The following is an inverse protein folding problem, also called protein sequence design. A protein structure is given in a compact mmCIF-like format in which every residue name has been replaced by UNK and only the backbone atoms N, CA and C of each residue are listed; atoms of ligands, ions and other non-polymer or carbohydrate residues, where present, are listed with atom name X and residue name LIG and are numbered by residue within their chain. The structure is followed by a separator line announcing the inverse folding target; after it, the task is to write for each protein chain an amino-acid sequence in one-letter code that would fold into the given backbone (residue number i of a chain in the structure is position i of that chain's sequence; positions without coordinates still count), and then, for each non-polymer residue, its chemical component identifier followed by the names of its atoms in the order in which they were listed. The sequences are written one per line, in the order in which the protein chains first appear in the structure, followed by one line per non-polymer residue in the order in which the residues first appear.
data_IF_913623534316
#
_entry.id   IF_913623534316
#
_cell.length_a   1.000
_cell.length_b   1.000
_cell.length_c   1.000
_cell.angle_alpha   90.00
_cell.angle_beta   90.00
_cell.angle_gamma   90.00
#
_symmetry.space_group_name_H-M   'P 1'
#
loop_
_entity.id
_entity.type
_entity.pdbx_description
1 polymer ?
#
# COMPACT_ATOMS: atom_id res chain seq x y z
N UNK A 1 35.36 -0.27 -0.89
CA UNK A 1 33.92 0.53 -1.05
C UNK A 1 32.40 0.17 -1.07
N UNK A 2 32.25 1.30 -0.36
CA UNK A 2 29.95 0.71 -0.35
C UNK A 2 29.41 1.30 -1.04
N UNK A 3 29.32 0.85 -2.06
CA UNK A 3 28.35 1.05 -3.36
C UNK A 3 26.60 0.74 -1.77
N UNK A 4 26.13 1.92 -1.37
CA UNK A 4 25.04 1.89 -0.46
C UNK A 4 24.21 2.10 -1.37
N UNK A 5 23.54 1.26 -2.24
CA UNK A 5 22.46 1.09 -2.94
C UNK A 5 21.51 0.59 -2.82
N UNK A 6 20.28 1.64 -2.15
CA UNK A 6 19.12 1.33 -1.65
C UNK A 6 18.41 2.58 -2.70
N UNK A 7 17.99 2.94 -4.21
CA UNK A 7 16.80 3.11 -3.92
C UNK A 7 16.16 2.58 -5.01
N UNK A 8 14.67 2.72 -5.18
CA UNK A 8 14.13 2.33 -6.49
C UNK A 8 12.50 2.28 -6.23
N UNK A 9 11.92 3.91 -6.16
CA UNK A 9 10.61 3.89 -6.86
C UNK A 9 10.75 5.45 -7.53
N UNK A 10 11.69 5.59 -8.53
CA UNK A 10 13.11 5.47 -8.60
C UNK A 10 14.09 5.84 -7.28
N UNK A 11 13.60 7.17 -7.13
CA UNK A 11 14.51 8.26 -6.85
C UNK A 11 13.66 9.57 -6.00
N UNK A 12 12.32 9.18 -5.43
CA UNK A 12 11.22 10.24 -4.78
C UNK A 12 10.86 11.35 -5.08
N UNK A 13 9.78 11.87 -4.60
CA UNK A 13 9.27 12.69 -3.46
C UNK A 13 7.78 12.70 -4.20
N UNK A 14 6.89 12.18 -3.09
CA UNK A 14 5.06 12.02 -3.68
C UNK A 14 5.01 13.88 -2.67
N UNK A 15 3.59 14.00 -3.96
CA UNK A 15 3.04 15.47 -3.54
C UNK A 15 1.69 15.40 -2.67
N UNK A 16 1.66 15.77 -1.31
CA UNK A 16 0.69 16.33 -0.67
C UNK A 16 -0.93 16.76 -1.12
N UNK A 17 -1.84 15.90 -0.87
CA UNK A 17 -2.95 17.02 -0.26
C UNK A 17 -3.97 16.60 0.45
N UNK A 18 -4.26 16.87 1.65
CA UNK A 18 -5.39 17.21 2.60
C UNK A 18 -6.28 15.96 2.41
N UNK A 19 -6.65 14.94 3.57
CA UNK A 19 -8.01 14.97 3.92
C UNK A 19 -7.50 14.73 5.43
N UNK A 20 -8.04 15.30 6.38
CA UNK A 20 -8.29 15.59 8.14
C UNK A 20 -8.79 14.46 8.63
N UNK A 21 -9.24 14.81 9.33
CA UNK A 21 -9.35 14.03 11.19
C UNK A 21 -8.33 12.91 11.61
N UNK A 22 -8.09 13.24 13.04
CA UNK A 22 -7.47 11.66 13.79
C UNK A 22 -6.03 10.66 13.52
N UNK A 23 -5.45 10.71 12.18
CA UNK A 23 -4.26 10.28 12.11
C UNK A 23 -3.00 10.88 12.54
N UNK A 24 -2.58 10.84 13.12
CA UNK A 24 -0.85 11.49 13.02
C UNK A 24 0.00 11.49 11.63
N UNK A 25 -0.84 10.02 11.03
CA UNK A 25 0.18 9.82 9.36
C UNK A 25 -0.31 10.50 8.63
N UNK A 26 0.53 10.56 7.65
CA UNK A 26 0.03 11.35 6.16
C UNK A 26 -1.15 10.30 5.53
N UNK A 27 -2.45 10.80 4.90
CA UNK A 27 -3.02 9.89 4.18
C UNK A 27 -2.25 10.11 2.83
N UNK A 28 -2.39 8.75 2.06
CA UNK A 28 -1.71 8.81 0.65
C UNK A 28 -3.03 8.25 -0.24
N UNK A 29 -3.22 8.50 -1.25
CA UNK A 29 -3.60 7.65 -2.48
C UNK A 29 -2.86 7.43 -2.79
N UNK A 30 -2.66 5.91 -4.00
CA UNK A 30 -2.04 6.28 -5.08
C UNK A 30 -3.16 6.49 -6.33
N UNK A 31 -2.32 7.20 -7.14
CA UNK A 31 -3.20 7.20 -8.55
C UNK A 31 -2.65 5.99 -9.43
N UNK A 32 -3.12 6.22 -10.61
CA UNK A 32 -2.30 4.67 -11.04
C UNK A 32 -1.55 5.06 -11.75
N UNK A 33 -0.57 3.93 -11.95
CA UNK A 33 0.72 3.58 -11.75
C UNK A 33 2.07 4.24 -10.98
N UNK A 34 1.33 4.66 -9.82
CA UNK A 34 2.00 4.96 -8.79
C UNK A 34 2.05 3.64 -7.29
N UNK A 35 3.14 3.68 -6.57
CA UNK A 35 3.69 2.84 -5.94
C UNK A 35 3.94 3.22 -4.32
N UNK A 36 3.49 2.71 -3.45
CA UNK A 36 4.41 3.33 -2.12
C UNK A 36 4.78 1.84 -1.37
N UNK A 37 6.11 2.32 -0.92
CA UNK A 37 6.85 1.02 0.02
C UNK A 37 6.81 1.42 1.09
N UNK A 38 6.55 0.84 2.49
CA UNK A 38 6.98 1.17 3.73
C UNK A 38 6.62 -0.38 4.56
N UNK A 39 7.47 0.11 5.99
CA UNK A 39 6.88 -1.26 7.19
C UNK A 39 6.00 -0.83 7.73
N UNK A 40 4.66 -1.72 7.51
CA UNK A 40 3.76 -1.80 8.24
C UNK A 40 4.14 -1.56 10.05
N UNK A 41 3.08 -0.37 10.09
CA UNK A 41 3.23 0.03 11.83
C UNK A 41 2.20 -0.21 12.22
N UNK A 42 0.90 0.02 11.82
CA UNK A 42 -0.55 -0.57 11.98
C UNK A 42 -0.96 -1.52 10.99
N UNK A 43 -1.87 -2.27 11.17
CA UNK A 43 -3.00 -2.48 10.32
C UNK A 43 -4.22 -1.98 11.51
N UNK A 44 -5.23 -1.62 11.04
CA UNK A 44 -6.18 -1.10 11.91
C UNK A 44 -7.49 -1.47 10.96
N UNK A 45 -7.94 -2.49 11.26
CA UNK A 45 -9.33 -3.48 10.65
C UNK A 45 -10.40 -2.82 11.20
N UNK A 46 -11.76 -2.55 10.22
CA UNK A 46 -12.88 -2.28 10.58
C UNK A 46 -12.96 -0.81 10.86
N UNK A 47 -12.28 0.01 9.88
CA UNK A 47 -12.28 1.52 9.85
C UNK A 47 -13.27 2.15 8.74
N UNK A 48 -13.82 3.28 9.15
CA UNK A 48 -14.57 4.18 8.15
C UNK A 48 -16.05 3.65 7.94
N UNK A 49 -16.95 3.80 7.00
CA UNK A 49 -18.28 3.59 7.21
C UNK A 49 -18.38 2.13 6.35
N UNK A 50 -17.25 1.52 5.96
CA UNK A 50 -17.37 0.35 5.11
C UNK A 50 -16.65 -1.20 5.53
N UNK A 51 -16.37 -0.79 6.53
CA UNK A 51 -15.51 -1.73 7.88
C UNK A 51 -13.77 -1.78 7.26
N UNK A 52 -13.50 -0.86 6.52
CA UNK A 52 -12.19 -1.16 5.59
C UNK A 52 -10.86 -0.89 6.55
N UNK A 53 -10.23 -2.11 6.08
CA UNK A 53 -8.41 -1.86 6.41
C UNK A 53 -7.77 -0.44 6.59
N UNK A 54 -7.31 0.56 7.22
CA UNK A 54 -6.34 1.03 7.23
C UNK A 54 -5.15 0.51 7.46
N UNK A 55 -3.99 0.64 6.59
CA UNK A 55 -2.60 0.30 6.49
C UNK A 55 -1.91 1.86 7.13
N UNK A 56 -1.33 1.37 8.04
CA UNK A 56 0.05 2.46 8.48
C UNK A 56 1.14 2.35 7.60
N UNK A 57 2.17 2.43 6.76
CA UNK A 57 3.15 2.25 6.15
C UNK A 57 4.14 3.42 6.44
N UNK A 58 5.41 3.10 7.03
CA UNK A 58 6.70 3.85 7.87
C UNK A 58 7.73 3.29 5.86
N UNK A 59 7.76 4.39 5.34
CA UNK A 59 8.38 4.98 4.14
C UNK A 59 10.03 5.40 4.75
N UNK A 60 10.29 5.80 5.75
CA UNK A 60 11.57 5.85 6.16
C UNK A 60 11.34 6.32 7.93
N UNK A 61 12.74 7.28 8.33
CA UNK A 61 12.94 7.42 9.38
C UNK A 61 12.06 9.12 9.67
N UNK A 62 10.90 8.75 10.56
CA UNK A 62 10.03 9.73 10.55
C UNK A 62 8.65 10.46 9.55
N UNK A 63 8.56 9.71 8.97
CA UNK A 63 7.79 9.61 8.02
C UNK A 63 7.17 8.06 7.56
N UNK A 64 5.75 8.05 8.01
CA UNK A 64 5.07 7.39 8.13
C UNK A 64 3.44 7.87 7.15
N UNK A 65 2.61 6.87 6.64
CA UNK A 65 1.73 7.52 5.75
C UNK A 65 0.60 6.24 5.81
N UNK A 66 -0.62 6.68 5.87
CA UNK A 66 -1.56 5.69 6.13
C UNK A 66 -2.15 5.93 4.61
N UNK A 67 -2.88 4.59 4.52
CA UNK A 67 -3.72 4.57 3.19
C UNK A 67 -5.01 3.97 3.31
N UNK A 68 -5.96 3.45 2.63
CA UNK A 68 -7.01 2.91 2.56
C UNK A 68 -6.64 1.62 2.14
N UNK A 69 -6.40 0.04 2.76
CA UNK A 69 -6.48 -0.89 2.17
C UNK A 69 -7.65 -1.44 1.23
N UNK A 70 -7.70 -2.35 0.28
CA UNK A 70 -8.81 -3.01 -0.48
C UNK A 70 -8.87 -4.39 -0.63
N UNK A 71 -9.59 -5.00 -0.95
CA UNK A 71 -9.74 -6.81 -0.77
C UNK A 71 -8.64 -7.09 -1.40
N UNK A 72 -8.45 -6.76 -2.76
CA UNK A 72 -7.09 -7.20 -3.31
C UNK A 72 -5.66 -7.06 -1.92
N UNK A 73 -5.63 -6.46 -1.57
CA UNK A 73 -4.62 -5.77 -0.53
C UNK A 73 -4.75 -6.63 0.73
N UNK A 74 -6.18 -6.32 1.45
CA UNK A 74 -5.98 -7.43 2.64
C UNK A 74 -5.96 -8.66 2.21
N UNK A 75 -6.54 -9.52 1.02
CA UNK A 75 -6.15 -10.99 1.08
C UNK A 75 -4.77 -10.96 0.43
N UNK A 76 -3.51 -9.99 -0.30
CA UNK A 76 -2.57 -10.47 -0.12
C UNK A 76 -1.52 -10.32 1.12
N UNK A 77 -2.06 -9.81 1.64
CA UNK A 77 -1.34 -9.08 3.19
C UNK A 77 -1.60 -10.87 3.78
N UNK A 78 -3.43 -11.10 4.18
CA UNK A 78 -3.08 -12.28 4.35
C UNK A 78 -2.52 -13.92 4.19
N UNK A 79 -2.47 -13.77 2.85
CA UNK A 79 -2.06 -15.25 1.81
C UNK A 79 -0.44 -15.51 2.51
N UNK A 80 0.42 -13.72 2.56
CA UNK A 80 1.40 -13.54 2.95
C UNK A 80 2.23 -13.76 4.73
N UNK A 81 1.18 -13.57 5.03
CA UNK A 81 1.34 -13.73 6.24
C UNK A 81 1.58 -11.91 7.15
N UNK A 82 1.60 -10.83 6.34
CA UNK A 82 2.67 -9.90 6.23
C UNK A 82 1.42 -8.62 7.57
N UNK A 83 2.48 -8.43 8.48
CA UNK A 83 1.66 -7.68 9.81
C UNK A 83 2.90 -6.47 9.55
N UNK A 84 2.63 -6.14 11.33
CA UNK A 84 3.14 -5.28 11.99
C UNK A 84 5.06 -5.66 11.84
N UNK A 85 5.44 -4.47 11.16
CA UNK A 85 6.96 -4.90 11.32
C UNK A 85 7.60 -5.39 9.88
N UNK A 86 7.05 -6.28 8.85
CA UNK A 86 7.10 -6.43 7.80
C UNK A 86 7.05 -5.33 6.81
N UNK A 87 8.23 -5.31 5.57
CA UNK A 87 8.18 -4.34 4.29
C UNK A 87 7.12 -4.35 3.30
N UNK A 88 6.48 -3.98 2.89
CA UNK A 88 5.73 -4.31 1.86
C UNK A 88 5.78 -2.94 1.02
N UNK A 89 5.54 -3.52 -0.40
CA UNK A 89 5.32 -2.49 -1.55
C UNK A 89 4.16 -2.63 -2.02
N UNK A 90 2.84 -1.66 -1.91
CA UNK A 90 1.84 -1.64 -2.97
C UNK A 90 1.63 -0.59 -3.73
N UNK A 91 1.35 -1.43 -5.09
CA UNK A 91 1.67 -0.28 -6.59
C UNK A 91 -0.04 -0.91 -6.72
N UNK A 92 -0.10 0.84 -7.11
CA UNK A 92 -1.18 0.68 -8.33
C UNK A 92 -1.01 0.64 -9.75
N UNK A 93 -1.68 -0.47 -10.64
CA UNK A 93 -1.09 -0.68 -11.52
C UNK A 93 -2.01 0.44 -12.87
N UNK A 94 -1.13 0.77 -13.93
CA UNK A 94 -1.85 1.49 -14.74
C UNK A 94 -2.94 0.17 -15.66
N UNK A 95 -2.72 -1.01 -14.71
CA UNK A 95 -3.76 -1.98 -15.91
C UNK A 95 -5.14 -1.79 -14.78
N UNK A 96 -6.36 -1.75 -15.51
CA UNK A 96 -7.94 -2.00 -15.19
C UNK A 96 -7.74 -3.81 -15.90
N UNK A 97 -8.48 -4.17 -15.21
CA UNK A 97 -9.26 -5.19 -15.73
C UNK A 97 -10.79 -5.44 -15.78
N UNK A 98 -11.72 -5.91 -16.64
CA UNK A 98 -13.12 -5.95 -16.05
C UNK A 98 -13.09 -7.37 -15.69
N UNK A 99 -14.67 -7.13 -14.72
CA UNK A 99 -15.16 -8.37 -14.21
C UNK A 99 -16.77 -8.20 -14.81
N UNK A 100 -17.61 -9.42 -14.86
CA UNK A 100 -18.66 -9.65 -15.50
C UNK A 100 -19.78 -9.76 -13.97
N UNK A 101 -20.46 -8.64 -13.47
CA UNK A 101 -21.15 -8.91 -12.23
C UNK A 101 -22.40 -9.97 -12.53
N UNK A 102 -22.51 -10.40 -11.46
CA UNK A 102 -24.03 -11.41 -11.59
C UNK A 102 -25.28 -10.80 -12.50
N UNK A 103 -25.24 -9.38 -12.46
CA UNK A 103 -26.27 -8.91 -13.71
C UNK A 103 -25.78 -9.00 -15.22
N UNK A 104 -24.71 -9.20 -15.81
CA UNK A 104 -24.01 -8.94 -16.87
C UNK A 104 -23.56 -8.04 -17.59
N UNK A 105 -23.55 -6.94 -16.75
CA UNK A 105 -22.62 -5.51 -16.47
C UNK A 105 -20.82 -5.94 -16.56
N UNK A 106 -20.43 -5.32 -17.65
CA UNK A 106 -19.20 -5.47 -17.35
C UNK A 106 -18.43 -4.09 -16.60
N UNK A 107 -17.88 -4.44 -15.31
CA UNK A 107 -17.40 -3.43 -14.66
C UNK A 107 -15.96 -3.67 -14.70
N UNK A 108 -15.30 -2.32 -15.09
CA UNK A 108 -13.60 -2.01 -14.99
C UNK A 108 -13.19 -1.87 -13.40
N UNK A 109 -12.15 -2.14 -13.08
CA UNK A 109 -11.68 -2.32 -11.52
C UNK A 109 -9.81 -2.17 -12.03
N UNK A 110 -9.29 -1.40 -10.92
CA UNK A 110 -8.13 -0.99 -10.88
C UNK A 110 -7.54 -2.71 -10.36
N UNK A 111 -6.20 -2.89 -11.00
CA UNK A 111 -5.19 -4.01 -10.77
C UNK A 111 -4.13 -3.37 -9.62
N UNK A 112 -4.59 -3.90 -8.88
CA UNK A 112 -3.36 -3.59 -7.20
C UNK A 112 -2.39 -4.71 -6.95
N UNK A 113 -1.17 -4.49 -6.87
CA UNK A 113 -0.19 -5.28 -6.49
C UNK A 113 0.44 -5.39 -5.26
N UNK A 114 0.27 -6.45 -4.53
CA UNK A 114 1.01 -6.28 -3.55
C UNK A 114 2.38 -7.21 -3.12
N UNK A 115 3.70 -6.67 -2.89
CA UNK A 115 4.77 -7.60 -2.49
C UNK A 115 5.32 -7.10 -1.22
N UNK A 116 5.71 -8.44 -0.44
CA UNK A 116 6.64 -8.43 0.60
C UNK A 116 8.00 -7.66 -0.30
N UNK A 117 8.75 -6.59 0.52
CA UNK A 117 9.98 -6.33 -0.09
C UNK A 117 10.94 -7.65 1.26
N UNK A 118 11.54 -8.69 0.70
CA UNK A 118 12.02 -9.38 1.82
C UNK A 118 13.21 -8.71 2.74
N UNK A 119 12.87 -8.31 3.52
CA UNK A 119 13.47 -7.99 4.97
C UNK A 119 15.10 -8.61 4.91
N UNK A 120 15.72 -8.30 4.77
CA UNK A 120 17.28 -8.71 3.91
C UNK A 120 17.67 -9.56 4.98
N UNK A 121 17.97 -11.18 4.67
CA UNK A 121 18.97 -11.92 5.14
C UNK A 121 19.10 -12.99 4.03
N UNK A 122 20.35 -13.36 4.07
CA UNK A 122 21.71 -13.61 4.94
C UNK A 122 23.19 -12.86 4.07
N UNK A 123 24.00 -12.56 5.27
CA UNK A 123 25.20 -12.85 5.01
C UNK A 123 26.00 -11.54 5.70
#
# INVERSE_FOLDING_TARGET
MATQETPSFDDLEPVDNSTSDDYDSEWIDLERGESVVGEIRELTPNCGKYDTTVIELARGIGDVVAMWSNSQIDNALDDNDLGEGDVVGIKHTEQTSTFTNEDGEEQEYDIWKVRELPAGGPE
#
